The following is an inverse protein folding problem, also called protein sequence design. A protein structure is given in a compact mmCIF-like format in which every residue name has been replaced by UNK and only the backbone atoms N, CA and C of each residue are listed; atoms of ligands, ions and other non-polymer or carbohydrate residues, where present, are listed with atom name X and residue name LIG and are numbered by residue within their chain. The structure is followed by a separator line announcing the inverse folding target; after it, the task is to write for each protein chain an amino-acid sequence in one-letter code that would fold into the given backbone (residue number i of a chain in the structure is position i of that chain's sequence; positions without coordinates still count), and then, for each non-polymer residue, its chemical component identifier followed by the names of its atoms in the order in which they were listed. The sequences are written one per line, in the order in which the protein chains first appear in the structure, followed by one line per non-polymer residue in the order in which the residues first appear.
data_IF_234540801484
#
_entry.id   IF_234540801484
#
_cell.length_a   1.000
_cell.length_b   1.000
_cell.length_c   1.000
_cell.angle_alpha   90.00
_cell.angle_beta   90.00
_cell.angle_gamma   90.00
#
_symmetry.space_group_name_H-M   'P 1'
#
loop_
_entity.id
_entity.type
_entity.pdbx_description
1 polymer ?
#
# COMPACT_ATOMS: atom_id res chain seq x y z
N UNK A 1 -9.67 28.71 -24.03
CA UNK A 1 -9.62 27.91 -23.15
C UNK A 1 -7.98 27.63 -22.44
N UNK A 2 -7.95 27.47 -21.18
CA UNK A 2 -6.55 27.10 -20.84
C UNK A 2 -5.85 25.92 -21.46
N UNK A 3 -4.73 25.92 -21.49
CA UNK A 3 -4.13 25.02 -22.11
C UNK A 3 -4.11 23.75 -21.31
N UNK A 4 -4.05 22.39 -21.51
CA UNK A 4 -4.09 21.28 -20.23
C UNK A 4 -2.46 21.66 -19.30
N UNK A 5 -2.52 21.57 -18.17
CA UNK A 5 -1.84 21.46 -17.03
C UNK A 5 -0.50 20.62 -17.92
N UNK A 6 0.86 20.88 -18.23
CA UNK A 6 1.92 20.64 -18.58
C UNK A 6 2.27 19.27 -17.76
N UNK A 7 2.50 18.19 -18.17
CA UNK A 7 3.06 17.15 -17.18
C UNK A 7 4.48 18.39 -16.40
N UNK A 8 4.76 17.83 -15.58
CA UNK A 8 6.10 18.52 -14.76
C UNK A 8 6.93 17.61 -13.95
N UNK A 9 8.03 18.24 -14.07
CA UNK A 9 8.59 17.20 -13.25
C UNK A 9 9.85 16.59 -14.24
N UNK A 10 10.71 15.19 -14.01
CA UNK A 10 11.75 14.84 -14.50
C UNK A 10 11.75 13.92 -15.18
N UNK A 11 12.36 13.57 -16.13
CA UNK A 11 12.00 12.28 -16.99
C UNK A 11 13.22 12.23 -17.53
N UNK A 12 14.23 10.84 -17.21
CA UNK A 12 15.42 10.80 -18.27
C UNK A 12 15.29 10.23 -20.19
N UNK A 13 16.17 10.51 -20.59
CA UNK A 13 15.87 10.49 -22.08
C UNK A 13 15.27 9.44 -22.50
N UNK A 14 15.75 8.09 -21.90
CA UNK A 14 14.91 6.78 -22.07
C UNK A 14 13.35 6.73 -21.91
N UNK A 15 12.73 7.14 -20.73
CA UNK A 15 11.80 7.21 -20.19
C UNK A 15 10.73 8.54 -20.65
N UNK A 16 11.00 9.30 -21.91
CA UNK A 16 10.33 10.09 -22.52
C UNK A 16 8.82 9.27 -23.83
N UNK A 17 8.56 8.23 -24.00
CA UNK A 17 7.41 7.80 -24.55
C UNK A 17 6.63 7.26 -22.98
N UNK A 18 6.78 7.04 -21.87
CA UNK A 18 6.22 7.27 -20.41
C UNK A 18 5.42 8.84 -20.16
N UNK A 19 6.12 9.72 -20.34
CA UNK A 19 5.79 10.78 -20.40
C UNK A 19 4.55 11.18 -21.65
N UNK A 20 4.88 10.80 -22.71
CA UNK A 20 3.82 11.04 -23.69
C UNK A 20 2.80 9.88 -23.20
N UNK A 21 2.69 8.62 -22.44
CA UNK A 21 1.83 8.19 -22.74
C UNK A 21 0.57 8.58 -21.46
N UNK A 22 1.24 9.01 -20.26
CA UNK A 22 0.94 9.82 -19.29
C UNK A 22 -0.16 11.21 -19.86
N UNK A 23 0.41 12.18 -21.25
CA UNK A 23 0.05 13.13 -21.60
C UNK A 23 -1.23 12.87 -22.29
N UNK A 24 -0.84 11.70 -23.04
CA UNK A 24 -2.30 11.32 -23.63
C UNK A 24 -3.43 10.80 -22.71
N UNK A 25 -3.13 10.16 -21.58
CA UNK A 25 -4.17 9.61 -20.31
C UNK A 25 -5.15 10.80 -20.21
N UNK A 26 -3.89 12.15 -19.70
CA UNK A 26 -4.16 13.06 -19.20
C UNK A 26 -5.27 14.03 -19.96
N UNK A 27 -5.00 14.17 -21.18
CA UNK A 27 -6.14 14.61 -22.58
C UNK A 27 -7.04 14.12 -23.01
N UNK A 28 -7.20 12.51 -22.68
CA UNK A 28 -8.24 11.85 -22.99
C UNK A 28 -9.13 11.43 -21.46
N UNK A 29 -8.66 12.44 -20.15
CA UNK A 29 -9.56 12.54 -19.35
C UNK A 29 -9.41 10.76 -18.43
N UNK A 30 -8.42 9.94 -18.93
CA UNK A 30 -8.45 8.94 -18.31
C UNK A 30 -7.85 8.99 -16.79
N UNK A 31 -6.60 10.28 -16.57
CA UNK A 31 -6.23 10.61 -15.55
C UNK A 31 -7.34 12.01 -15.26
N UNK A 32 -7.51 12.14 -14.06
CA UNK A 32 -7.44 13.50 -13.36
C UNK A 32 -6.23 13.94 -12.73
N UNK A 33 -5.66 13.66 -12.12
CA UNK A 33 -4.65 14.03 -10.93
C UNK A 33 -3.66 12.53 -10.66
N UNK A 34 -1.83 13.04 -11.08
CA UNK A 34 -0.98 11.98 -10.80
C UNK A 34 0.08 12.41 -10.32
N UNK A 35 0.74 11.24 -9.47
CA UNK A 35 2.31 11.71 -9.80
C UNK A 35 2.73 10.23 -10.19
N UNK A 36 4.41 9.86 -10.91
CA UNK A 36 4.79 8.80 -11.27
C UNK A 36 6.06 9.03 -11.04
N UNK A 37 6.58 8.03 -9.79
CA UNK A 37 7.99 7.92 -10.01
C UNK A 37 9.10 6.39 -10.07
N UNK A 38 10.12 6.79 -11.08
CA UNK A 38 10.88 5.46 -10.71
C UNK A 38 12.46 5.77 -10.64
N UNK A 39 12.88 4.99 -9.66
CA UNK A 39 14.20 4.80 -9.45
C UNK A 39 14.87 3.37 -9.87
N UNK A 40 16.23 3.77 -10.32
CA UNK A 40 17.35 2.76 -10.55
C UNK A 40 18.92 2.65 -9.83
N UNK A 41 18.79 1.96 -9.29
CA UNK A 41 19.76 1.81 -8.04
C UNK A 41 19.79 3.35 -6.83
N UNK A 42 20.45 4.34 -7.00
CA UNK A 42 20.24 5.60 -6.07
C UNK A 42 19.86 6.50 -6.92
N UNK A 43 19.44 6.03 -8.54
CA UNK A 43 19.00 7.12 -9.07
C UNK A 43 17.70 7.41 -9.49
N UNK A 44 17.26 8.76 -9.61
CA UNK A 44 15.72 8.59 -9.59
C UNK A 44 15.84 9.36 -11.50
N UNK A 45 15.11 8.45 -12.03
CA UNK A 45 14.69 8.23 -13.67
C UNK A 45 13.58 9.11 -13.88
N UNK A 46 12.71 8.85 -13.34
CA UNK A 46 11.57 9.19 -13.38
C UNK A 46 10.54 9.86 -12.50
N UNK A 47 10.26 11.29 -12.41
CA UNK A 47 9.57 11.83 -11.04
C UNK A 47 8.34 13.18 -12.15
N UNK A 48 7.38 12.59 -12.43
CA UNK A 48 6.31 12.90 -13.50
C UNK A 48 5.31 13.44 -12.52
N UNK A 49 4.71 14.67 -12.32
CA UNK A 49 3.25 15.04 -11.95
C UNK A 49 2.52 16.04 -12.95
N UNK A 50 1.47 15.52 -12.73
CA UNK A 50 0.59 16.75 -13.70
C UNK A 50 -0.73 16.52 -13.73
N UNK A 51 -2.26 17.33 -13.83
CA UNK A 51 -3.40 17.18 -13.88
C UNK A 51 -3.92 18.20 -12.76
N UNK A 52 -4.66 17.57 -12.00
CA UNK A 52 -5.52 18.37 -10.77
C UNK A 52 -5.63 17.63 -9.81
N UNK A 53 -5.86 18.20 -8.62
CA UNK A 53 -5.98 18.26 -7.05
C UNK A 53 -7.21 17.30 -7.22
N UNK A 54 -8.37 18.16 -7.62
CA UNK A 54 -9.80 18.41 -7.34
C UNK A 54 -10.71 17.99 -8.28
N UNK A 55 -11.50 17.55 -8.02
CA UNK A 55 -12.56 16.97 -9.27
C UNK A 55 -13.40 17.65 -9.97
N UNK A 56 -13.31 19.37 -9.46
CA UNK A 56 -14.11 20.41 -10.37
C UNK A 56 -12.82 20.78 -11.30
N UNK A 57 -11.34 20.62 -11.37
CA UNK A 57 -10.08 20.64 -11.89
C UNK A 57 -9.82 22.13 -11.66
N UNK A 58 -9.71 22.74 -10.65
CA UNK A 58 -9.45 24.23 -10.11
C UNK A 58 -8.38 24.79 -9.56
N UNK A 59 -7.84 23.32 -8.84
CA UNK A 59 -6.47 23.18 -7.98
C UNK A 59 -5.47 22.43 -8.96
N UNK A 60 -4.30 22.81 -9.60
CA UNK A 60 -3.10 22.19 -10.16
C UNK A 60 -2.76 21.13 -9.26
N UNK A 61 -2.26 19.82 -10.13
CA UNK A 61 -1.17 19.05 -8.85
C UNK A 61 -0.35 19.34 -9.01
N UNK A 62 0.84 19.32 -7.91
CA UNK A 62 2.00 19.90 -7.96
C UNK A 62 2.75 18.55 -7.40
N UNK A 63 4.43 19.64 -7.15
CA UNK A 63 5.23 18.44 -6.85
C UNK A 63 5.20 18.03 -5.01
N UNK A 64 4.44 18.79 -4.25
CA UNK A 64 4.24 18.62 -3.05
C UNK A 64 2.22 17.90 -2.64
N UNK A 65 1.91 17.26 -3.64
CA UNK A 65 0.25 17.14 -3.78
C UNK A 65 0.31 15.71 -3.68
N UNK A 66 -0.51 14.92 -2.27
CA UNK A 66 -0.45 13.93 -1.95
C UNK A 66 -1.84 13.82 -1.55
N UNK A 67 -2.13 12.38 -1.87
CA UNK A 67 -3.63 11.21 -2.13
C UNK A 67 -3.54 10.31 -1.41
N UNK A 68 -4.77 9.75 -0.49
CA UNK A 68 -4.80 8.69 -0.25
C UNK A 68 -4.05 7.42 -1.32
N UNK A 69 -3.45 6.56 -0.92
CA UNK A 69 -2.89 5.32 -1.48
C UNK A 69 -3.93 4.60 -1.06
N UNK A 70 -4.68 4.29 -0.62
CA UNK A 70 -5.13 3.30 -0.13
C UNK A 70 -4.02 1.61 0.91
N UNK A 71 -4.86 0.53 0.06
CA UNK A 71 -3.61 -0.28 0.48
C UNK A 71 -2.61 -0.59 0.11
N UNK A 72 -1.71 0.41 -0.52
CA UNK A 72 -0.53 0.59 -0.89
C UNK A 72 -0.09 0.69 0.46
N UNK A 73 -0.64 1.27 1.23
CA UNK A 73 -0.19 1.85 2.88
C UNK A 73 0.40 0.80 3.31
N UNK A 74 0.48 -0.80 2.93
CA UNK A 74 0.75 -1.77 3.75
C UNK A 74 1.92 -2.20 3.58
N UNK A 75 2.44 -1.70 2.19
CA UNK A 75 3.73 -1.52 2.01
C UNK A 75 4.78 -1.36 3.34
N UNK A 76 4.38 0.14 3.58
CA UNK A 76 4.95 0.90 4.65
C UNK A 76 4.74 0.26 5.81
N UNK A 77 3.26 -0.11 6.23
CA UNK A 77 3.00 -1.04 7.61
C UNK A 77 3.81 -2.04 7.82
N UNK A 78 3.39 -2.69 6.82
CA UNK A 78 4.72 -4.10 7.11
C UNK A 78 5.98 -3.99 6.90
N UNK A 79 6.56 -2.48 6.28
CA UNK A 79 7.81 -2.48 6.93
C UNK A 79 8.26 -2.05 8.12
N UNK A 80 7.34 -0.99 9.57
CA UNK A 80 7.41 -1.01 10.39
C UNK A 80 7.58 -2.01 11.50
N UNK A 81 6.39 -3.20 10.88
CA UNK A 81 7.15 -4.60 11.52
C UNK A 81 7.99 -5.15 10.91
N UNK A 82 8.80 -5.31 9.88
CA UNK A 82 10.12 -5.63 9.40
C UNK A 82 11.17 -5.23 9.96
N UNK A 83 11.24 -3.79 10.10
CA UNK A 83 12.35 -3.13 10.78
C UNK A 83 11.96 -3.56 12.60
N UNK A 84 11.18 -3.77 13.11
CA UNK A 84 11.31 -4.56 14.55
C UNK A 84 11.53 -5.72 14.20
N UNK A 85 11.33 -7.06 13.51
CA UNK A 85 12.49 -7.70 13.11
C UNK A 85 13.13 -7.60 13.03
N UNK A 86 14.02 -6.82 11.69
CA UNK A 86 15.36 -6.83 12.16
C UNK A 86 16.21 -6.54 13.02
N UNK A 87 15.38 -5.95 13.89
CA UNK A 87 15.79 -5.49 15.61
C UNK A 87 15.93 -6.37 16.35
N UNK A 88 15.22 -8.16 15.70
CA UNK A 88 15.10 -9.17 17.17
C UNK A 88 13.61 -8.64 17.86
N UNK A 89 13.46 -7.39 17.49
CA UNK A 89 11.97 -7.45 18.69
C UNK A 89 10.34 -7.91 18.22
N UNK A 90 10.29 -8.71 17.12
CA UNK A 90 9.42 -8.86 16.98
C UNK A 90 9.83 -10.16 15.95
N UNK A 91 9.57 -11.67 16.32
CA UNK A 91 9.57 -12.83 15.60
C UNK A 91 8.22 -13.59 15.13
N UNK A 92 8.57 -13.65 13.62
CA UNK A 92 7.60 -13.80 12.92
C UNK A 92 6.92 -15.56 12.94
N UNK A 93 7.96 -15.98 13.83
CA UNK A 93 7.42 -17.16 14.29
C UNK A 93 6.81 -17.48 15.18
N UNK A 94 6.55 -16.52 16.53
CA UNK A 94 6.57 -16.48 17.78
C UNK A 94 4.68 -16.05 17.57
N UNK A 95 3.55 -16.63 18.54
CA UNK A 95 2.63 -16.32 18.74
C UNK A 95 2.55 -14.92 19.24
N UNK A 96 1.26 -14.32 18.53
CA UNK A 96 0.87 -12.83 18.42
C UNK A 96 0.73 -12.75 20.31
N UNK A 97 -0.21 -13.81 20.89
CA UNK A 97 -0.10 -13.58 22.15
C UNK A 97 1.47 -13.51 23.01
N UNK A 98 2.48 -13.59 22.37
CA UNK A 98 3.44 -13.03 22.97
C UNK A 98 3.52 -11.55 23.46
N UNK A 99 3.39 -11.23 22.45
CA UNK A 99 3.52 -9.20 22.30
C UNK A 99 2.32 -8.91 22.95
N UNK A 100 0.74 -10.01 22.52
CA UNK A 100 -0.41 -9.44 22.97
C UNK A 100 -0.90 -9.93 23.66
N UNK A 101 -1.00 -10.45 25.10
CA UNK A 101 -1.96 -11.30 25.65
C UNK A 101 -3.35 -11.67 25.76
N UNK A 102 -3.92 -10.57 25.14
CA UNK A 102 -5.50 -10.56 25.42
C UNK A 102 -6.03 -11.07 23.37
N UNK A 103 -5.29 -10.95 22.62
CA UNK A 103 -5.26 -11.69 21.39
C UNK A 103 -5.87 -13.28 21.71
N UNK A 104 -4.60 -13.28 22.12
CA UNK A 104 -5.06 -15.26 22.90
C UNK A 104 -6.39 -15.59 22.60
N UNK A 105 -7.35 -14.59 22.97
CA UNK A 105 -9.11 -15.05 23.39
C UNK A 105 -9.48 -15.74 22.01
N UNK A 106 -10.06 -16.86 22.11
CA UNK A 106 -11.38 -17.29 21.32
C UNK A 106 -10.41 -18.27 20.15
N UNK A 107 -9.79 -18.81 20.69
CA UNK A 107 -8.78 -19.88 19.90
C UNK A 107 -7.79 -19.10 18.99
N UNK A 108 -7.28 -18.27 19.13
CA UNK A 108 -6.21 -17.82 18.72
C UNK A 108 -4.95 -17.73 19.26
N UNK A 109 -4.78 -18.12 20.45
CA UNK A 109 -3.40 -18.46 20.99
C UNK A 109 -2.16 -19.23 20.48
N UNK A 110 -2.39 -19.39 18.88
CA UNK A 110 -1.78 -20.43 17.85
C UNK A 110 -1.50 -19.44 17.26
N UNK A 111 -2.08 -18.39 16.82
CA UNK A 111 -1.89 -17.61 15.66
C UNK A 111 -0.43 -16.84 15.80
N UNK A 112 0.29 -17.25 14.61
CA UNK A 112 1.91 -16.37 15.02
C UNK A 112 1.70 -15.01 14.21
N UNK A 113 2.95 -14.46 14.29
CA UNK A 113 2.93 -12.94 13.80
C UNK A 113 3.05 -13.00 12.41
N UNK A 114 3.60 -14.12 11.91
CA UNK A 114 3.68 -14.37 10.37
C UNK A 114 2.59 -14.77 9.45
N UNK A 115 1.11 -15.32 10.22
CA UNK A 115 0.22 -15.54 9.49
C UNK A 115 -0.90 -14.14 9.39
N UNK A 116 -0.39 -13.03 10.26
CA UNK A 116 -0.79 -11.82 10.44
C UNK A 116 -0.04 -10.89 9.03
N UNK A 117 0.98 -11.34 9.16
CA UNK A 117 1.72 -10.46 7.92
C UNK A 117 1.47 -11.54 6.62
N UNK A 118 1.23 -12.29 6.67
CA UNK A 118 0.94 -12.98 5.05
C UNK A 118 -0.61 -13.11 5.06
N UNK A 119 -1.82 -12.72 5.50
CA UNK A 119 -2.80 -12.80 5.50
C UNK A 119 -3.61 -14.26 5.92
N UNK A 120 -3.19 -15.01 6.60
CA UNK A 120 -3.58 -16.20 6.65
C UNK A 120 -4.09 -16.29 8.46
N UNK A 121 -4.00 -14.96 9.03
CA UNK A 121 -4.52 -15.39 10.23
C UNK A 121 -6.21 -15.20 10.88
N UNK A 122 -7.29 -15.29 9.54
CA UNK A 122 -8.65 -15.48 9.75
C UNK A 122 -9.33 -14.30 10.22
N UNK A 123 -8.54 -13.42 10.21
CA UNK A 123 -9.50 -12.08 10.75
C UNK A 123 -9.52 -11.11 9.17
N UNK A 124 -10.66 -11.56 8.16
CA UNK A 124 -9.96 -10.75 7.14
C UNK A 124 -10.78 -9.46 7.18
N UNK A 125 -11.84 -9.45 8.42
CA UNK A 125 -13.04 -8.06 8.90
C UNK A 125 -13.53 -8.83 9.76
N UNK A 126 -14.26 -7.47 10.23
CA UNK A 126 -15.05 -7.59 11.58
C UNK A 126 -15.97 -8.24 11.53
N UNK A 127 -16.24 -9.32 12.73
CA UNK A 127 -17.91 -9.24 12.83
C UNK A 127 -18.89 -8.37 12.75
N UNK A 128 -19.69 -8.55 12.21
CA UNK A 128 -21.28 -7.92 12.19
C UNK A 128 -21.58 -7.73 13.45
N UNK A 129 -22.36 -6.51 14.12
CA UNK A 129 -22.63 -5.37 13.75
C UNK A 129 -20.93 -4.35 14.00
N UNK A 130 -20.42 -3.57 12.77
CA UNK A 130 -19.96 -3.13 12.58
C UNK A 130 -19.57 -1.46 11.83
N UNK A 131 -19.48 -0.54 12.64
CA UNK A 131 -19.62 0.64 12.24
C UNK A 131 -18.26 1.44 11.41
N UNK A 132 -18.45 2.46 10.05
CA UNK A 132 -17.42 3.07 10.10
C UNK A 132 -16.58 4.41 11.46
N UNK A 133 -17.84 4.65 11.95
CA UNK A 133 -17.29 5.32 13.49
C UNK A 133 -16.14 4.26 14.12
N UNK A 134 -16.50 2.77 14.46
CA UNK A 134 -16.05 1.70 15.39
C UNK A 134 -14.97 1.26 14.67
N UNK A 135 -14.59 1.49 13.52
CA UNK A 135 -13.74 0.76 12.96
C UNK A 135 -12.33 2.28 12.55
N UNK A 136 -12.98 3.55 12.41
CA UNK A 136 -12.16 5.01 12.59
C UNK A 136 -11.46 5.12 14.37
N UNK A 137 -12.27 4.54 15.02
CA UNK A 137 -11.86 4.38 17.07
C UNK A 137 -10.60 3.57 16.55
N UNK A 138 -9.21 4.02 16.78
CA UNK A 138 -8.23 2.59 16.55
C UNK A 138 -8.63 1.57 17.82
N UNK A 139 -8.45 1.94 19.11
CA UNK A 139 -8.73 1.37 20.37
C UNK A 139 -9.73 0.21 20.29
N UNK A 140 -11.02 0.83 19.88
CA UNK A 140 -12.46 -0.20 19.90
C UNK A 140 -12.28 -0.93 18.68
N UNK A 141 -11.87 -0.91 17.07
CA UNK A 141 -11.09 -1.45 16.35
C UNK A 141 -10.56 -2.51 16.62
N UNK A 142 -9.68 -2.38 16.97
CA UNK A 142 -8.36 -3.53 17.76
C UNK A 142 -8.91 -4.51 18.75
N UNK A 143 -9.94 -3.72 19.62
CA UNK A 143 -10.43 -4.86 21.01
C UNK A 143 -11.61 -5.54 20.12
N UNK A 144 -12.12 -5.15 19.78
CA UNK A 144 -13.02 -6.33 18.37
C UNK A 144 -12.19 -7.00 18.43
N UNK A 145 -11.05 -7.15 17.47
CA UNK A 145 -10.22 -8.00 16.73
C UNK A 145 -10.15 -9.42 17.61
N UNK A 146 -9.23 -8.15 19.17
CA UNK A 146 -8.85 -8.87 19.86
C UNK A 146 -10.03 -10.78 20.35
N UNK A 147 -11.06 -10.03 20.26
CA UNK A 147 -11.93 -10.72 21.16
C UNK A 147 -12.93 -11.03 20.19
N UNK A 148 -12.58 -11.31 18.91
CA UNK A 148 -13.28 -11.61 17.47
C UNK A 148 -12.50 -13.26 17.42
N UNK A 149 -13.00 -14.36 16.87
CA UNK A 149 -12.97 -15.66 16.98
C UNK A 149 -12.81 -15.72 15.13
N UNK A 150 -11.17 -16.18 14.88
CA UNK A 150 -10.90 -16.57 13.57
C UNK A 150 -11.54 -17.87 12.95
N UNK A 151 -12.21 -16.91 11.55
CA UNK A 151 -13.00 -17.11 10.82
C UNK A 151 -12.76 -19.00 9.87
N UNK A 152 -11.22 -18.97 10.34
CA UNK A 152 -10.89 -20.64 9.86
C UNK A 152 -9.78 -21.05 11.14
N UNK A 153 -9.91 -22.03 11.24
CA UNK A 153 -8.91 -23.02 11.79
C UNK A 153 -8.36 -24.48 11.31
N UNK A 154 -7.15 -24.84 11.38
CA UNK A 154 -6.36 -24.31 12.14
C UNK A 154 -5.65 -22.46 11.64
N UNK A 155 -4.97 -21.95 12.63
CA UNK A 155 -4.25 -20.73 11.74
C UNK A 155 -3.15 -20.93 10.91
N UNK A 156 -3.38 -20.25 9.33
CA UNK A 156 -2.17 -20.68 8.59
C UNK A 156 -3.24 -21.52 7.16
N UNK A 157 -4.18 -21.78 7.46
CA UNK A 157 -4.67 -22.90 6.85
C UNK A 157 -5.62 -22.31 5.42
N UNK A 158 -5.82 -20.76 5.53
CA UNK A 158 -6.46 -20.46 4.71
C UNK A 158 -5.73 -18.60 4.19
N UNK A 159 -5.73 -18.77 3.11
CA UNK A 159 -5.42 -17.41 2.61
C UNK A 159 -6.78 -16.66 2.39
N UNK A 160 -7.03 -15.04 2.60
CA UNK A 160 -7.79 -14.45 3.02
C UNK A 160 -7.36 -13.27 3.48
N UNK A 161 -7.12 -11.76 2.00
CA UNK A 161 -6.82 -11.03 2.03
C UNK A 161 -7.68 -9.98 3.36
N UNK A 162 -7.03 -9.16 4.32
CA UNK A 162 -7.48 -8.54 5.72
C UNK A 162 -7.56 -6.85 4.78
N UNK A 163 -8.28 -6.48 3.99
CA UNK A 163 -8.17 -5.17 3.34
C UNK A 163 -8.31 -4.12 4.52
N UNK A 164 -8.97 -3.87 5.91
CA UNK A 164 -8.35 -3.24 6.57
C UNK A 164 -7.55 -3.70 7.88
N UNK A 165 -8.04 -4.59 8.16
CA UNK A 165 -7.96 -5.40 9.60
C UNK A 165 -6.28 -5.42 9.78
N UNK A 166 -5.58 -5.95 8.61
CA UNK A 166 -4.09 -5.89 8.80
C UNK A 166 -3.08 -4.79 9.15
N UNK A 167 -3.63 -4.01 9.08
CA UNK A 167 -3.23 -2.20 9.53
C UNK A 167 -3.47 -2.28 11.00
N UNK A 168 -4.54 -2.39 11.43
CA UNK A 168 -5.05 -3.14 12.90
C UNK A 168 -3.96 -3.66 13.66
N UNK A 169 -3.84 -4.86 12.76
CA UNK A 169 -3.58 -6.00 13.99
C UNK A 169 -1.99 -5.74 14.01
N UNK A 170 -1.13 -4.73 12.78
CA UNK A 170 0.46 -4.80 12.46
C UNK A 170 0.29 -3.33 13.65
N UNK A 171 -0.67 -2.61 13.44
CA UNK A 171 -0.23 -1.44 14.24
C UNK A 171 -0.68 -1.66 15.95
N UNK A 172 -1.03 -2.69 16.32
CA UNK A 172 -1.05 -2.87 17.70
C UNK A 172 0.01 -3.82 17.86
N UNK A 173 0.52 -4.77 17.32
CA UNK A 173 1.98 -4.82 17.49
C UNK A 173 3.10 -4.26 17.78
N UNK A 174 2.71 -3.04 16.61
CA UNK A 174 3.71 -1.68 17.09
C UNK A 174 3.96 -1.38 18.14
N UNK A 175 2.64 -1.05 18.71
CA UNK A 175 2.21 -0.28 19.59
C UNK A 175 2.87 -0.81 20.89
N UNK A 176 2.55 -2.23 21.36
CA UNK A 176 2.56 -3.01 22.14
C UNK A 176 4.36 -3.07 22.58
N UNK A 177 4.82 -3.67 21.80
CA UNK A 177 6.61 -3.47 21.32
C UNK A 177 7.27 -2.50 21.64
N UNK A 178 6.12 -1.12 21.00
CA UNK A 178 7.27 0.22 21.20
C UNK A 178 6.83 1.06 22.27
N UNK A 179 5.94 1.24 22.65
CA UNK A 179 5.06 1.96 23.22
C UNK A 179 4.38 3.45 22.25
N UNK A 180 4.80 3.36 20.79
CA UNK A 180 4.42 4.35 19.73
C UNK A 180 3.22 4.44 18.95
N UNK A 181 2.11 4.79 18.61
CA UNK A 181 0.79 4.53 17.86
C UNK A 181 1.72 4.34 16.67
N UNK A 182 1.47 3.04 15.64
CA UNK A 182 1.92 2.94 13.94
C UNK A 182 2.18 3.86 13.50
N UNK A 183 1.32 5.20 13.50
CA UNK A 183 1.63 6.85 12.33
C UNK A 183 3.08 6.94 13.07
N UNK A 184 3.21 7.35 14.10
CA UNK A 184 4.33 7.74 15.05
C UNK A 184 5.68 6.83 14.98
N UNK A 185 5.54 6.01 15.18
CA UNK A 185 6.98 5.17 14.96
C UNK A 185 6.94 5.07 13.17
N UNK A 186 6.51 5.17 12.26
CA UNK A 186 6.05 5.25 10.85
C UNK A 186 6.98 6.57 10.23
N UNK A 187 6.21 7.90 11.07
CA UNK A 187 6.58 9.06 10.75
C UNK A 187 8.57 9.01 11.37
N UNK A 188 8.77 8.85 12.26
CA UNK A 188 9.84 8.97 13.18
C UNK A 188 11.07 7.70 12.53
N UNK A 189 10.78 6.65 12.32
CA UNK A 189 11.86 5.60 11.79
C UNK A 189 11.92 5.18 10.61
N UNK A 190 10.87 5.73 10.06
CA UNK A 190 10.62 6.18 8.05
C UNK A 190 10.65 6.98 7.25
N UNK A 191 9.77 7.70 7.44
CA UNK A 191 9.56 9.25 6.72
C UNK A 191 10.41 10.25 7.31
N UNK A 192 10.22 10.69 8.10
CA UNK A 192 11.90 11.58 8.79
C UNK A 192 12.65 11.36 7.90
N UNK A 193 13.17 9.86 8.84
CA UNK A 193 14.91 9.67 8.12
C UNK A 193 15.19 9.53 6.54
N UNK A 194 14.45 9.43 5.90
CA UNK A 194 14.50 9.19 4.31
C UNK A 194 13.99 10.68 3.85
N UNK A 195 13.50 11.55 4.70
CA UNK A 195 12.87 12.80 4.02
C UNK A 195 11.58 12.75 3.30
N UNK A 196 11.13 11.25 3.22
CA UNK A 196 9.57 10.76 2.41
C UNK A 196 8.43 11.36 2.69
N UNK A 197 7.82 12.37 2.14
CA UNK A 197 6.15 12.73 2.83
C UNK A 197 5.12 11.38 2.31
N UNK A 198 5.09 11.16 3.62
CA UNK A 198 4.40 9.75 4.16
C UNK A 198 3.46 10.25 5.58
N UNK A 199 2.46 10.26 5.58
CA UNK A 199 1.73 9.42 7.34
C UNK A 199 0.39 8.95 7.11
N UNK A 200 0.30 8.41 8.32
CA UNK A 200 -0.54 7.39 8.68
C UNK A 200 -1.69 8.43 9.33
N UNK A 201 -2.49 8.27 8.86
CA UNK A 201 -3.86 9.37 9.20
C UNK A 201 -3.91 10.11 10.44
N UNK A 202 -2.86 11.20 10.63
CA UNK A 202 -2.68 12.43 11.14
C UNK A 202 -2.69 13.74 10.03
N UNK A 203 -3.48 14.65 9.57
CA UNK A 203 -3.08 15.43 8.58
C UNK A 203 -3.51 16.60 9.76
N UNK A 204 -2.78 17.07 10.78
CA UNK A 204 -3.34 17.79 12.05
C UNK A 204 -4.35 18.99 11.31
N UNK A 205 -5.31 19.10 12.22
CA UNK A 205 -6.30 20.08 11.51
C UNK A 205 -6.08 21.75 11.64
N UNK A 206 -5.14 22.20 12.01
CA UNK A 206 -4.94 23.66 12.55
C UNK A 206 -3.48 23.87 11.94
N UNK A 207 -3.50 25.48 11.55
CA UNK A 207 -2.47 26.39 11.30
C UNK A 207 -1.36 26.17 10.23
N UNK A 208 -0.83 24.87 10.18
CA UNK A 208 0.34 24.83 9.14
C UNK A 208 0.44 23.37 8.32
N UNK A 209 -0.42 22.32 8.75
CA UNK A 209 -1.16 21.12 7.96
C UNK A 209 -1.53 21.99 6.55
N UNK A 210 -1.18 22.00 5.44
CA UNK A 210 -1.98 22.46 4.16
C UNK A 210 -3.09 21.49 3.19
N UNK A 211 -4.33 21.26 4.31
CA UNK A 211 -5.27 21.06 3.18
C UNK A 211 -5.45 20.85 1.73
N UNK A 212 -4.47 22.13 1.10
CA UNK A 212 -4.99 22.57 0.02
C UNK A 212 -4.22 21.51 -0.75
N UNK A 213 -3.13 20.95 0.01
CA UNK A 213 -2.38 19.97 -0.89
C UNK A 213 -2.81 18.87 -0.68
N UNK A 214 -3.88 17.76 -0.01
CA UNK A 214 -4.45 16.75 -0.24
C UNK A 214 -5.12 16.49 -1.75
N UNK A 215 -5.08 15.80 -2.62
CA UNK A 215 -6.18 15.29 -3.68
C UNK A 215 -7.25 15.00 -2.81
N UNK A 216 -8.04 15.31 -3.73
CA UNK A 216 -9.64 14.67 -3.84
C UNK A 216 -9.86 13.28 -4.49
N UNK A 217 -10.14 12.14 -3.59
CA UNK A 217 -10.27 11.53 -4.15
C UNK A 217 -11.31 10.85 -5.23
N UNK A 218 -11.58 10.73 -6.29
CA UNK A 218 -12.51 10.63 -7.01
C UNK A 218 -12.96 8.89 -7.32
N UNK A 219 -14.22 8.12 -7.02
CA UNK A 219 -13.97 7.09 -7.19
C UNK A 219 -15.26 7.07 -8.81
N UNK A 220 -15.14 6.12 -8.90
CA UNK A 220 -15.84 5.53 -10.69
C UNK A 220 -17.16 4.62 -9.35
N UNK A 221 -18.47 5.68 -10.20
CA UNK A 221 -19.69 5.02 -9.82
C UNK A 221 -20.40 3.51 -9.52
N UNK A 222 -19.37 2.72 -10.41
CA UNK A 222 -19.29 1.37 -10.65
C UNK A 222 -17.79 0.34 -10.11
N UNK A 223 -17.79 0.56 -9.02
CA UNK A 223 -15.98 -0.02 -8.74
C UNK A 223 -16.67 -1.24 -7.91
N UNK A 224 -17.20 -1.98 -7.63
CA UNK A 224 -17.74 -2.77 -6.63
C UNK A 224 -18.79 -3.45 -6.74
N UNK A 225 -19.09 -4.25 -7.51
CA UNK A 225 -20.99 -5.02 -8.15
C UNK A 225 -20.65 -6.14 -7.03
N UNK A 226 -21.65 -6.20 -6.07
CA UNK A 226 -21.97 -6.92 -5.08
C UNK A 226 -22.89 -8.03 -5.86
N UNK A 227 -23.62 -7.79 -6.86
CA UNK A 227 -24.98 -8.65 -7.71
C UNK A 227 -23.78 -9.99 -7.91
N UNK A 228 -24.86 -11.11 -7.87
CA UNK A 228 -24.36 -12.25 -7.66
C UNK A 228 -23.16 -12.97 -6.75
N UNK A 229 -22.81 -12.36 -5.72
CA UNK A 229 -22.05 -12.87 -4.95
C UNK A 229 -22.83 -13.82 -4.11
N UNK A 230 -22.49 -14.47 -3.85
CA UNK A 230 -23.09 -15.47 -2.89
C UNK A 230 -22.69 -14.45 -1.08
N UNK A 231 -24.07 -14.22 -0.49
CA UNK A 231 -24.78 -13.74 0.43
C UNK A 231 -23.25 -14.62 1.51
N UNK A 232 -22.83 -16.00 1.41
CA UNK A 232 -22.32 -16.60 2.90
C UNK A 232 -20.42 -16.47 2.49
N UNK A 233 -20.10 -15.93 0.97
CA UNK A 233 -19.03 -16.11 0.23
C UNK A 233 -17.92 -15.22 1.34
N UNK A 234 -16.79 -15.44 1.58
CA UNK A 234 -15.85 -14.95 2.43
C UNK A 234 -15.91 -13.61 1.81
N UNK A 235 -15.76 -13.43 0.57
CA UNK A 235 -15.29 -12.15 -0.09
C UNK A 235 -16.80 -10.71 0.67
N UNK A 236 -18.03 -11.61 0.46
CA UNK A 236 -19.45 -11.40 0.86
C UNK A 236 -19.15 -10.48 2.23
N UNK A 237 -19.03 -11.26 3.07
CA UNK A 237 -18.66 -11.36 4.59
C UNK A 237 -17.21 -10.10 4.81
N UNK A 238 -16.48 -10.40 3.84
CA UNK A 238 -15.12 -9.15 4.21
C UNK A 238 -15.93 -8.05 4.20
N UNK A 239 -16.55 -7.69 2.86
CA UNK A 239 -16.99 -5.95 2.35
C UNK A 239 -17.79 -5.89 3.14
N UNK A 240 -18.79 -6.49 3.59
CA UNK A 240 -19.79 -6.01 4.70
C UNK A 240 -19.23 -5.70 6.03
N UNK A 241 -17.83 -6.78 6.81
CA UNK A 241 -17.54 -6.20 7.48
C UNK A 241 -16.33 -5.33 7.47
N UNK A 242 -16.30 -4.55 6.42
CA UNK A 242 -15.57 -3.92 6.59
C UNK A 242 -15.85 -2.59 5.81
N UNK A 243 -17.17 -2.04 6.49
CA UNK A 243 -17.91 -1.19 5.14
C UNK A 243 -17.45 0.31 5.14
N UNK A 244 -16.37 0.35 4.29
CA UNK A 244 -15.05 2.16 4.12
C UNK A 244 -15.25 2.60 2.80
N UNK A 245 -16.49 3.21 2.51
CA UNK A 245 -16.81 4.20 1.47
C UNK A 245 -15.34 4.69 1.01
N UNK A 246 -15.09 4.68 -0.50
CA UNK A 246 -13.61 5.35 -0.54
C UNK A 246 -13.71 6.98 -0.47
N UNK A 247 -14.81 7.44 -0.61
CA UNK A 247 -15.06 8.68 -0.56
C UNK A 247 -15.01 9.49 1.46
N UNK A 248 -14.49 8.37 2.45
CA UNK A 248 -14.07 8.75 3.73
C UNK A 248 -13.06 9.18 4.30
N UNK A 249 -11.95 8.92 2.96
CA UNK A 249 -10.73 9.93 2.64
C UNK A 249 -10.58 11.54 2.54
N UNK A 250 -12.22 12.07 1.70
CA UNK A 250 -12.37 13.05 1.37
C UNK A 250 -12.36 14.46 2.84
N UNK A 251 -12.21 15.63 2.41
CA UNK A 251 -12.23 16.72 3.18
C UNK A 251 -11.67 16.70 4.72
N UNK A 252 -11.42 17.71 5.32
CA UNK A 252 -10.60 18.06 6.56
C UNK A 252 -11.39 17.31 7.24
N UNK A 253 -12.85 16.87 7.52
CA UNK A 253 -13.47 16.47 9.14
C UNK A 253 -13.53 14.74 8.87
N UNK A 254 -12.85 13.94 7.29
CA UNK A 254 -13.18 13.02 6.63
C UNK A 254 -12.52 12.19 8.28
N UNK A 255 -13.65 11.05 8.56
CA UNK A 255 -13.03 9.92 10.04
C UNK A 255 -11.67 9.21 9.30
N UNK A 256 -11.51 9.13 8.07
CA UNK A 256 -10.13 8.21 7.68
C UNK A 256 -8.93 9.11 7.45
N UNK A 257 -9.56 10.41 7.32
CA UNK A 257 -8.04 11.54 7.66
C UNK A 257 -7.20 11.40 9.08
N UNK A 258 -8.11 11.18 9.94
CA UNK A 258 -7.41 11.46 11.52
C UNK A 258 -7.21 9.82 12.33
N UNK A 259 -7.55 8.99 11.32
CA UNK A 259 -7.47 7.37 12.57
C UNK A 259 -6.02 7.12 11.37
N UNK A 260 -5.42 6.38 12.49
CA UNK A 260 -3.89 5.55 12.18
C UNK A 260 -4.51 4.13 11.45
N UNK A 261 -4.92 3.88 10.26
CA UNK A 261 -5.27 2.78 9.85
C UNK A 261 -4.29 2.03 8.82
N UNK A 262 -3.13 1.46 9.25
CA UNK A 262 -1.93 1.09 8.29
C UNK A 262 -2.20 0.19 7.15
N UNK A 263 -3.40 -0.58 6.67
CA UNK A 263 -4.16 -0.60 5.51
C UNK A 263 -4.89 -0.06 4.65
N UNK A 264 -5.28 1.29 4.76
CA UNK A 264 -6.55 2.21 4.17
C UNK A 264 -6.18 3.17 4.23
N UNK A 265 -5.54 4.16 4.72
CA UNK A 265 -5.23 5.52 4.97
C UNK A 265 -4.31 6.24 4.90
N UNK A 266 -3.01 5.81 4.30
CA UNK A 266 -1.78 6.33 4.12
C UNK A 266 -1.73 7.36 3.23
N UNK A 267 -1.43 8.46 3.32
CA UNK A 267 -1.10 9.76 2.88
C UNK A 267 0.10 9.97 1.85
N UNK A 268 0.30 10.11 0.69
CA UNK A 268 2.08 10.20 0.25
C UNK A 268 1.88 10.87 -1.20
N UNK A 269 2.71 11.23 -2.28
CA UNK A 269 2.86 11.08 -2.99
C UNK A 269 3.82 10.29 -3.87
N UNK A 270 3.93 9.84 -5.14
CA UNK A 270 4.54 8.73 -6.04
C UNK A 270 6.51 8.83 -5.39
N UNK A 271 6.90 10.37 -5.48
CA UNK A 271 8.57 10.01 -5.07
C UNK A 271 9.10 9.83 -3.68
N UNK A 272 7.96 9.90 -2.61
CA UNK A 272 7.88 9.52 -1.24
C UNK A 272 7.70 8.02 -1.18
N UNK A 273 6.99 7.69 -1.67
CA UNK A 273 7.02 5.42 -2.44
C UNK A 273 8.00 5.46 -2.51
N UNK A 274 8.56 5.86 -3.76
CA UNK A 274 9.84 5.48 -4.42
C UNK A 274 10.85 5.78 -3.26
N UNK A 275 11.10 6.78 -2.71
CA UNK A 275 12.07 7.02 -1.90
C UNK A 275 12.34 5.69 -0.51
N UNK A 276 10.62 5.42 -0.33
CA UNK A 276 11.04 4.48 0.13
C UNK A 276 11.01 3.39 0.43
N UNK A 277 10.90 2.92 -1.01
CA UNK A 277 10.59 1.71 -1.91
C UNK A 277 12.37 1.44 -2.28
N UNK A 278 13.14 2.62 -2.69
CA UNK A 278 14.41 2.66 -3.36
C UNK A 278 15.46 2.26 -1.94
N UNK A 279 15.23 2.77 -0.64
CA UNK A 279 16.08 2.18 0.50
C UNK A 279 15.79 0.55 0.12
N UNK A 280 15.00 -0.34 -0.10
CA UNK A 280 14.61 -1.44 0.46
C UNK A 280 15.03 -2.12 -1.46
N UNK A 281 15.51 -1.48 -1.92
CA UNK A 281 15.59 -2.09 -3.30
C UNK A 281 17.30 -1.86 -3.27
N UNK A 282 17.64 -0.94 -3.08
CA UNK A 282 19.33 -1.13 -2.51
C UNK A 282 19.61 -1.69 -0.95
N UNK A 283 19.19 -2.95 -1.06
CA UNK A 283 20.00 -3.32 0.22
C UNK A 283 19.25 -2.80 1.56
N UNK A 284 18.73 -2.14 2.10
CA UNK A 284 17.83 -1.80 3.51
C UNK A 284 18.99 -0.37 3.31
N UNK A 285 19.63 0.44 2.51
CA UNK A 285 20.31 1.34 2.48
C UNK A 285 20.15 2.78 1.86
N UNK A 286 19.89 3.52 2.23
CA UNK A 286 19.63 5.14 1.66
C UNK A 286 21.02 6.29 2.34
N UNK A 287 21.15 7.06 1.24
CA UNK A 287 21.44 8.06 1.78
C UNK A 287 23.06 7.93 2.88
N UNK A 288 23.24 6.70 2.65
CA UNK A 288 24.87 6.42 3.72
C UNK A 288 23.75 5.94 5.37
N UNK A 289 22.68 5.59 5.53
CA UNK A 289 22.05 5.26 6.46
C UNK A 289 21.20 4.08 6.48
N UNK A 290 22.25 2.90 6.99
CA UNK A 290 21.31 1.72 6.91
C UNK A 290 19.60 1.48 7.95
N UNK A 291 18.21 1.03 6.87
CA UNK A 291 17.42 0.56 7.73
C UNK A 291 16.73 -0.53 7.84
N UNK A 292 17.38 -1.68 7.15
CA UNK A 292 17.12 -2.31 7.36
C UNK A 292 18.55 -3.90 6.90
N UNK A 293 18.75 -4.62 7.53
CA UNK A 293 19.57 -5.48 6.95
C UNK A 293 18.96 -6.49 5.48
N UNK A 294 20.01 -6.61 5.00
CA UNK A 294 19.83 -7.73 3.69
C UNK A 294 19.65 -9.08 4.06
N UNK A 295 19.70 -9.43 5.24
CA UNK A 295 19.56 -10.66 5.85
C UNK A 295 17.47 -10.44 5.65
N UNK A 296 17.39 -9.58 6.73
CA UNK A 296 16.07 -9.81 6.54
C UNK A 296 15.47 -9.25 5.70
N UNK A 297 15.74 -8.45 4.54
CA UNK A 297 14.88 -8.70 3.19
C UNK A 297 14.91 -9.48 2.20
N UNK A 298 15.92 -10.46 2.56
CA UNK A 298 16.09 -11.70 1.78
C UNK A 298 14.46 -12.69 2.50
N UNK A 299 14.50 -12.53 3.96
CA UNK A 299 13.59 -12.99 4.36
C UNK A 299 12.46 -12.52 4.38
N UNK A 300 11.79 -11.63 3.78
CA UNK A 300 10.81 -10.49 3.53
C UNK A 300 10.32 -11.68 2.45
N UNK A 301 11.19 -11.68 1.59
CA UNK A 301 11.11 -12.07 0.12
C UNK A 301 10.59 -13.72 0.56
N UNK A 302 10.86 -14.45 1.28
CA UNK A 302 10.68 -16.18 1.34
C UNK A 302 9.21 -15.98 1.30
N UNK A 303 8.54 -16.85 0.18
CA UNK A 303 7.52 -17.31 -0.02
C UNK A 303 6.43 -18.00 1.82
N UNK A 304 5.88 -17.38 2.67
CA UNK A 304 4.88 -17.59 3.72
C UNK A 304 3.59 -18.32 3.40
N UNK A 305 3.22 -17.73 1.87
CA UNK A 305 1.68 -18.43 1.32
C UNK A 305 1.91 -18.22 -0.12
N UNK A 306 1.64 -19.97 -0.89
CA UNK A 306 1.09 -19.29 -2.70
C UNK A 306 -0.20 -20.17 -2.68
N UNK A 307 -1.33 -19.80 -2.66
CA UNK A 307 -2.73 -20.36 -2.50
C UNK A 307 -3.86 -19.04 -3.14
N UNK A 308 -5.17 -19.80 -3.56
CA UNK A 308 -6.01 -19.01 -3.85
C UNK A 308 -6.74 -17.98 -2.60
N UNK A 309 -6.62 -16.81 -3.12
CA UNK A 309 -7.08 -16.31 -1.62
C UNK A 309 -8.73 -15.70 -1.63
N UNK A 310 -8.92 -16.52 -0.55
CA UNK A 310 -10.69 -16.52 -0.79
C UNK A 310 -11.37 -14.95 -0.44
N UNK A 311 -10.98 -13.95 -0.45
CA UNK A 311 -10.86 -12.73 -0.25
C UNK A 311 -10.93 -12.10 -1.86
N UNK A 312 -10.28 -12.28 -2.64
CA UNK A 312 -10.00 -11.82 -3.96
C UNK A 312 -10.29 -12.63 -4.61
N UNK A 313 -10.38 -13.93 -4.39
CA UNK A 313 -10.73 -14.94 -5.45
C UNK A 313 -9.66 -15.53 -6.92
N UNK A 314 -8.56 -14.84 -6.43
CA UNK A 314 -7.30 -15.42 -7.35
C UNK A 314 -5.99 -15.93 -6.43
N UNK A 315 -5.28 -16.63 -7.35
CA UNK A 315 -4.09 -17.10 -6.72
C UNK A 315 -3.16 -15.61 -6.25
N UNK A 316 -2.51 -15.76 -5.36
CA UNK A 316 -1.73 -15.26 -4.98
C UNK A 316 -0.47 -15.30 -3.70
N UNK A 317 0.52 -14.68 -3.79
CA UNK A 317 1.75 -15.44 -2.75
C UNK A 317 2.24 -14.29 -1.91
N UNK A 318 2.47 -14.37 -1.16
CA UNK A 318 2.85 -13.49 0.19
C UNK A 318 3.68 -13.87 0.69
N UNK A 319 5.02 -12.89 1.18
CA UNK A 319 6.38 -12.89 1.98
C UNK A 319 5.85 -12.21 3.25
N UNK A 320 6.78 -12.01 4.40
CA UNK A 320 6.52 -11.07 5.31
C UNK A 320 5.61 -9.85 5.27
N UNK A 321 4.99 -9.61 4.76
CA UNK A 321 3.87 -8.52 4.48
C UNK A 321 4.14 -7.79 3.43
N UNK A 322 4.30 -8.57 2.50
CA UNK A 322 4.68 -7.80 1.05
C UNK A 322 4.10 -8.91 -0.16
N UNK A 323 3.42 -8.37 -1.24
CA UNK A 323 2.94 -9.53 -2.13
C UNK A 323 4.44 -9.87 -3.15
N UNK A 324 4.40 -11.19 -3.50
CA UNK A 324 5.13 -11.42 -4.38
C UNK A 324 4.57 -12.05 -5.73
N UNK A 325 5.68 -12.09 -7.05
CA UNK A 325 4.89 -12.21 -8.33
C UNK A 325 4.34 -13.78 -8.36
N UNK A 326 3.54 -13.69 -8.77
CA UNK A 326 3.09 -15.19 -9.04
C UNK A 326 1.72 -14.95 -10.54
N UNK A 327 2.32 -15.90 -11.27
CA UNK A 327 1.60 -16.49 -12.54
C UNK A 327 0.23 -16.02 -12.53
N UNK A 328 -0.39 -15.39 -13.66
CA UNK A 328 -1.67 -14.72 -13.78
C UNK A 328 -2.13 -14.00 -12.80
N UNK A 329 -1.40 -13.10 -12.43
CA UNK A 329 -2.01 -11.77 -11.71
C UNK A 329 -1.92 -10.35 -12.66
N UNK A 330 -2.51 -9.64 -12.38
CA UNK A 330 -2.53 -8.21 -13.07
C UNK A 330 -1.62 -7.50 -13.00
N UNK A 331 -0.09 -7.95 -12.55
CA UNK A 331 1.03 -7.64 -12.85
C UNK A 331 2.14 -8.61 -13.65
N UNK A 332 1.35 -9.77 -14.44
CA UNK A 332 2.30 -10.28 -14.98
C UNK A 332 3.87 -10.02 -15.46
N UNK A 333 3.74 -9.11 -15.74
CA UNK A 333 5.05 -8.22 -16.29
C UNK A 333 5.95 -7.84 -15.10
N UNK A 334 5.58 -8.31 -13.99
CA UNK A 334 6.58 -7.97 -12.43
C UNK A 334 6.78 -9.72 -12.55
N UNK A 335 7.24 -10.80 -12.72
CA UNK A 335 7.13 -12.08 -12.79
C UNK A 335 8.39 -12.39 -13.14
N UNK A 336 9.52 -11.91 -13.31
CA UNK A 336 10.91 -12.43 -13.11
C UNK A 336 12.47 -11.53 -12.11
N UNK A 337 12.25 -12.27 -11.29
CA UNK A 337 12.77 -12.10 -9.90
C UNK A 337 12.22 -11.92 -8.87
N UNK A 338 13.33 -11.08 -7.83
CA UNK A 338 13.27 -10.96 -6.07
C UNK A 338 12.29 -9.64 -6.41
N UNK A 339 11.23 -9.53 -6.59
CA UNK A 339 10.23 -8.90 -6.63
C UNK A 339 9.13 -8.40 -5.25
N UNK A 340 9.21 -7.48 -5.04
CA UNK A 340 8.14 -6.95 -3.53
C UNK A 340 6.89 -6.00 -4.18
N UNK A 341 5.32 -6.12 -3.88
CA UNK A 341 4.71 -4.73 -4.24
C UNK A 341 3.49 -5.09 -3.14
N UNK A 342 3.10 -4.05 -3.52
CA UNK A 342 1.21 -3.72 -3.46
C UNK A 342 0.77 -2.92 -4.02
N UNK A 343 -0.76 -3.12 -4.17
CA UNK A 343 -1.31 -1.50 -4.88
C UNK A 343 -2.21 -1.54 -3.44
N UNK A 344 -3.15 -0.16 -4.30
CA UNK A 344 -3.73 0.60 -3.38
C UNK A 344 -5.43 0.51 -4.36
N UNK A 345 -6.81 0.15 -3.60
CA UNK A 345 -7.68 0.53 -4.03
C UNK A 345 -7.48 1.81 -5.21
N UNK A 346 -8.23 1.53 -6.46
CA UNK A 346 -8.22 2.35 -7.61
C UNK A 346 -7.30 2.67 -8.47
N UNK A 347 -6.17 1.96 -7.93
CA UNK A 347 -4.92 1.91 -8.80
C UNK A 347 -3.30 2.83 -8.43
N UNK A 348 -3.15 2.89 -6.90
CA UNK A 348 -2.08 3.45 -6.56
C UNK A 348 -1.01 2.25 -6.62
N UNK A 349 0.16 2.17 -6.54
CA UNK A 349 1.08 1.17 -6.45
C UNK A 349 2.78 1.62 -6.01
N UNK A 350 2.97 0.11 -5.41
CA UNK A 350 4.60 0.54 -5.28
C UNK A 350 4.88 -0.65 -5.66
N UNK A 351 6.10 -1.02 -6.19
CA UNK A 351 7.06 -2.16 -6.41
C UNK A 351 8.25 -1.76 -6.18
N UNK A 352 9.29 -2.79 -5.80
CA UNK A 352 10.17 -3.01 -5.64
C UNK A 352 10.69 -3.90 -6.34
N UNK A 353 11.46 -3.99 -7.11
CA UNK A 353 11.81 -4.89 -7.77
C UNK A 353 14.39 -5.02 -7.87
N UNK A 354 14.35 -5.60 -6.48
CA UNK A 354 15.28 -5.81 -5.75
C UNK A 354 16.76 -6.49 -6.84
N UNK A 355 16.04 -7.28 -8.01
CA UNK A 355 17.14 -7.70 -8.62
C UNK A 355 17.61 -6.31 -9.75
N UNK A 356 16.59 -5.65 -10.24
CA UNK A 356 17.06 -4.78 -11.06
C UNK A 356 17.48 -3.42 -10.21
N UNK A 357 17.34 -2.94 -9.14
CA UNK A 357 17.41 -2.39 -8.27
C UNK A 357 16.73 -1.17 -8.68
N UNK A 358 15.39 -1.48 -8.70
CA UNK A 358 14.41 -0.66 -9.49
C UNK A 358 13.08 -0.40 -8.79
N UNK A 359 12.98 0.65 -8.20
CA UNK A 359 11.32 0.59 -7.30
C UNK A 359 10.37 1.64 -8.51
N UNK A 360 9.17 1.35 -8.54
CA UNK A 360 8.24 2.20 -9.32
C UNK A 360 7.04 2.55 -8.58
N UNK A 361 6.61 3.77 -8.10
CA UNK A 361 5.62 4.53 -7.74
C UNK A 361 4.65 4.71 -8.34
N UNK A 362 3.24 4.83 -8.32
CA UNK A 362 2.11 5.43 -8.62
C UNK A 362 1.32 6.36 -7.75
N UNK A 363 0.41 7.26 -7.74
CA UNK A 363 -0.44 7.44 -6.66
C UNK A 363 -1.63 8.56 -7.64
N UNK A 364 -2.61 8.64 -7.54
CA UNK A 364 -3.48 9.40 -8.47
C UNK A 364 -5.11 9.51 -7.38
N UNK A 365 -5.97 10.62 -8.03
CA UNK A 365 -6.76 10.85 -7.48
C UNK A 365 -8.41 10.13 -8.11
N UNK A 366 -7.97 10.25 -9.37
CA UNK A 366 -9.15 9.48 -10.08
C UNK A 366 -8.75 8.03 -9.79
N UNK A 367 -9.92 7.22 -9.37
CA UNK A 367 -9.65 6.15 -9.38
C UNK A 367 -10.24 5.24 -10.44
N UNK A 368 -9.66 4.09 -10.58
CA UNK A 368 -10.07 2.91 -11.64
C UNK A 368 -11.49 2.16 -10.94
N UNK A 369 -12.12 1.42 -11.74
CA UNK A 369 -13.06 0.84 -11.42
C UNK A 369 -13.10 -0.84 -10.91
N UNK A 370 -11.66 -1.00 -10.84
CA UNK A 370 -11.18 -2.48 -10.33
C UNK A 370 -10.54 -2.37 -8.65
N UNK A 371 -11.00 -3.65 -7.70
CA UNK A 371 -10.08 -3.07 -6.96
C UNK A 371 -8.72 -3.79 -6.57
N UNK A 372 -8.23 -4.30 -7.81
CA UNK A 372 -6.84 -4.12 -7.95
C UNK A 372 -6.72 -4.03 -9.39
N UNK A 373 -5.44 -3.92 -10.14
CA UNK A 373 -5.20 -4.39 -11.59
C UNK A 373 -5.69 -2.96 -12.30
N UNK A 374 -5.61 -2.19 -11.96
CA UNK A 374 -6.15 -0.92 -12.79
C UNK A 374 -5.74 -0.50 -14.27
N UNK A 375 -6.13 -0.81 -15.29
CA UNK A 375 -5.27 -1.19 -16.08
C UNK A 375 -4.52 0.32 -16.82
N UNK A 376 -4.47 1.46 -16.68
CA UNK A 376 -3.70 2.63 -16.81
C UNK A 376 -2.39 2.30 -16.16
N UNK A 377 -2.21 1.99 -14.76
CA UNK A 377 -1.25 1.23 -13.66
C UNK A 377 -0.96 -0.25 -14.22
N UNK A 378 -1.29 -0.76 -15.06
CA UNK A 378 -0.54 -2.26 -15.64
C UNK A 378 0.20 -1.54 -16.28
N UNK A 379 -0.44 -0.26 -17.91
CA UNK A 379 0.02 -0.02 -18.52
C UNK A 379 1.31 0.64 -18.40
N UNK A 380 1.13 1.55 -17.46
CA UNK A 380 2.71 2.18 -17.12
C UNK A 380 4.03 1.28 -16.19
N UNK A 381 3.22 0.42 -15.74
CA UNK A 381 4.20 -0.33 -15.02
C UNK A 381 4.77 -0.96 -16.35
N UNK A 382 4.15 -1.96 -17.22
CA UNK A 382 4.58 -2.49 -18.50
C UNK A 382 5.64 -1.99 -19.42
N UNK A 383 5.13 -0.29 -19.86
CA UNK A 383 6.14 0.31 -20.41
C UNK A 383 7.47 0.53 -19.06
N UNK A 384 7.34 0.84 -18.41
CA UNK A 384 8.66 0.77 -17.63
C UNK A 384 9.31 -0.29 -17.64
N UNK A 385 8.86 -1.37 -17.52
CA UNK A 385 9.90 -2.97 -17.44
C UNK A 385 10.27 -2.74 -19.12
N UNK A 386 9.57 -2.90 -19.89
CA UNK A 386 10.17 -2.56 -21.16
C UNK A 386 11.36 -1.67 -21.63
N UNK A 387 10.90 -0.41 -20.95
CA UNK A 387 12.18 0.87 -21.46
C UNK A 387 13.23 -0.07 -20.86
N UNK A 388 13.11 -0.42 -19.30
CA UNK A 388 14.36 -0.91 -18.21
C UNK A 388 15.15 -2.18 -19.31
N UNK A 389 14.19 -3.06 -19.93
CA UNK A 389 14.89 -4.27 -20.59
C UNK A 389 15.33 -3.47 -21.77
N UNK A 390 15.62 -2.83 -22.58
CA UNK A 390 16.05 -2.56 -23.44
C UNK A 390 16.84 -1.31 -23.18
N UNK A 391 16.98 -0.93 -22.20
CA UNK A 391 17.94 0.06 -21.35
C UNK A 391 19.28 -0.54 -20.88
N UNK A 392 19.17 -2.45 -20.96
CA UNK A 392 20.37 -3.23 -20.35
C UNK A 392 20.58 -3.86 -21.61
N UNK A 393 19.55 -3.98 -22.75
CA UNK A 393 20.54 -4.71 -24.07
C UNK A 393 21.25 -3.59 -24.64
N UNK A 394 20.85 -2.65 -24.52
CA UNK A 394 21.99 -1.54 -25.07
C UNK A 394 23.30 -1.24 -24.59
N UNK A 395 23.30 -1.66 -23.24
CA UNK A 395 24.46 -1.22 -22.76
C UNK A 395 25.59 -2.77 -22.68
N UNK A 396 24.79 -4.16 -23.40
CA UNK A 396 25.84 -4.89 -23.50
C UNK A 396 25.88 -5.07 -25.10
N UNK A 397 26.02 -4.02 -26.06
CA UNK A 397 26.79 -4.10 -27.41
C UNK A 397 27.31 -2.53 -26.98
#
# INVERSE_FOLDING_TARGET
MSLPPLIQGHCAPPFSPLRNTLTENLQAGEELGFSLSVTVGNETVVDLWGGYADAARTQPWTANTVTCIFSSSKVITNLAANMLIDRGLLDPSAPVARYWPEFAANGKEAILVKHVLSHTAGLPAWELPITLEEICDTPVATAKLAAQQPWWSPPGSHLGYHPATQGVLVGELVRRITGQSLGAFVQSEIAEPLGADYRLGVLPADEEGDPARVAEMVPQPQMLSLEGLDPASIMMRTTMGSPIPPQAVNGAGAPLRRTELGGTNGFSNARAMARIGSMVVNGGELDGKRFLSPETINRILEPQVDAVDSVMGKRMSWGLGWALPTSGNSYDLVTDGRVAYWEGWGGSILIMDLDRKMCIAYAMNKMGASLEGDSRTQAYVKQIYQIARDMQDTKEV
#
